data_IF_398930420234
#
_entry.id   IF_398930420234
#
_cell.length_a   1.000
_cell.length_b   1.000
_cell.length_c   1.000
_cell.angle_alpha   90.00
_cell.angle_beta   90.00
_cell.angle_gamma   90.00
#
_symmetry.space_group_name_H-M   'P 1'
#
loop_
_entity.id
_entity.type
_entity.pdbx_description
1 polymer ?
#
# COMPACT_ATOMS: atom_id res chain seq x y z
N UNK A 1 -20.04 65.63 51.97
CA UNK A 1 -19.91 64.59 52.91
C UNK A 1 -19.10 63.80 53.70
N UNK A 2 -18.76 63.55 55.43
CA UNK A 2 -18.52 62.94 55.76
C UNK A 2 -17.53 61.57 55.45
N UNK A 3 -16.55 61.06 56.53
CA UNK A 3 -15.27 60.27 56.69
C UNK A 3 -15.67 59.07 57.57
N UNK A 4 -15.09 57.99 56.82
CA UNK A 4 -14.76 56.76 58.12
C UNK A 4 -14.35 55.54 57.46
N UNK A 5 -12.96 55.03 57.79
CA UNK A 5 -12.50 54.50 59.53
C UNK A 5 -13.25 53.34 59.69
N UNK A 6 -12.36 51.99 59.25
CA UNK A 6 -12.56 50.85 60.38
C UNK A 6 -12.22 49.93 60.01
N UNK A 7 -10.79 48.77 60.68
CA UNK A 7 -10.76 48.10 61.66
C UNK A 7 -11.44 47.58 62.31
N UNK A 8 -10.50 46.02 62.75
CA UNK A 8 -11.10 45.21 63.60
C UNK A 8 -11.32 43.83 63.06
N UNK A 9 -9.96 42.70 63.16
CA UNK A 9 -10.48 41.73 64.56
C UNK A 9 -10.63 40.78 64.02
N UNK A 10 -10.04 39.40 64.45
CA UNK A 10 -9.64 38.93 65.64
C UNK A 10 -9.05 37.41 65.61
N UNK A 11 -8.53 37.15 66.90
CA UNK A 11 -7.81 36.03 66.99
C UNK A 11 -7.83 34.28 67.23
N UNK A 12 -7.07 33.46 66.92
CA UNK A 12 -7.09 31.96 67.47
C UNK A 12 -7.91 31.75 68.35
N UNK A 13 -8.30 30.68 68.09
CA UNK A 13 -8.54 29.41 69.51
C UNK A 13 -7.54 28.58 69.11
N UNK A 14 -7.07 28.06 70.21
CA UNK A 14 -6.48 26.74 70.34
C UNK A 14 -6.99 25.24 70.27
N UNK A 15 -6.72 23.94 70.20
CA UNK A 15 -7.00 23.00 70.52
C UNK A 15 -6.21 21.38 70.95
N UNK A 16 -5.54 21.75 71.96
CA UNK A 16 -4.96 20.39 72.60
C UNK A 16 -4.95 18.99 72.28
N UNK A 17 -4.19 18.32 72.24
CA UNK A 17 -3.83 16.78 71.96
C UNK A 17 -4.14 15.86 72.63
N UNK A 18 -4.49 15.12 71.97
CA UNK A 18 -4.22 13.53 72.96
C UNK A 18 -4.25 12.05 72.15
N UNK A 19 -3.20 11.60 71.39
CA UNK A 19 -3.12 9.96 71.13
C UNK A 19 -3.36 9.10 72.48
N UNK A 20 -2.74 7.77 72.44
CA UNK A 20 -3.35 6.81 71.65
C UNK A 20 -4.39 5.72 71.76
N UNK A 21 -5.01 5.30 70.87
CA UNK A 21 -5.74 3.84 71.50
C UNK A 21 -5.05 3.00 70.20
N UNK A 22 -4.51 2.25 71.27
CA UNK A 22 -4.02 0.98 70.23
C UNK A 22 -4.76 -0.50 70.00
N UNK A 23 -4.49 -0.51 68.75
CA UNK A 23 -5.25 -1.71 67.90
C UNK A 23 -3.97 -2.85 68.40
N UNK A 24 -4.01 -4.29 68.33
CA UNK A 24 -3.35 -5.32 68.70
C UNK A 24 -2.36 -5.91 67.66
N UNK A 25 -1.29 -6.30 68.04
CA UNK A 25 0.06 -6.79 67.13
C UNK A 25 -0.19 -8.27 66.39
N UNK A 26 0.57 -8.19 65.23
CA UNK A 26 0.35 -8.99 64.39
C UNK A 26 0.54 -10.78 65.28
N UNK A 27 -0.14 -11.44 63.98
CA UNK A 27 0.32 -12.71 63.76
C UNK A 27 0.80 -12.89 62.82
N UNK A 28 1.98 -13.32 62.25
CA UNK A 28 3.04 -13.11 60.91
C UNK A 28 2.47 -14.56 60.70
N UNK A 29 2.26 -14.70 59.17
CA UNK A 29 2.77 -15.89 58.43
C UNK A 29 3.28 -16.10 57.36
N UNK A 30 3.83 -17.26 57.49
CA UNK A 30 5.32 -17.75 56.97
C UNK A 30 5.41 -17.63 55.14
N UNK A 31 5.89 -16.81 54.85
CA UNK A 31 5.88 -16.64 52.81
C UNK A 31 6.63 -18.04 52.67
N UNK A 32 5.80 -18.59 52.20
CA UNK A 32 6.06 -19.77 50.79
C UNK A 32 7.52 -19.46 49.54
N UNK A 33 8.49 -20.57 49.58
CA UNK A 33 8.87 -19.56 48.56
C UNK A 33 8.29 -20.23 47.18
N UNK A 34 8.30 -18.89 46.35
CA UNK A 34 8.50 -19.29 44.72
C UNK A 34 9.21 -20.65 43.70
N UNK A 35 8.01 -21.21 43.38
CA UNK A 35 8.63 -22.40 42.25
C UNK A 35 9.22 -21.69 41.27
N UNK A 36 10.17 -22.57 40.65
CA UNK A 36 11.53 -21.96 39.97
C UNK A 36 10.50 -22.42 38.48
N UNK A 37 10.83 -20.64 37.75
CA UNK A 37 10.50 -20.92 36.13
C UNK A 37 11.21 -21.96 35.41
N UNK A 38 10.21 -22.36 34.60
CA UNK A 38 10.25 -24.12 33.57
C UNK A 38 11.52 -23.35 32.59
N UNK A 39 11.92 -24.26 31.90
CA UNK A 39 12.82 -23.78 30.97
C UNK A 39 12.59 -23.25 29.95
N UNK A 40 12.91 -22.27 29.63
CA UNK A 40 12.80 -21.46 28.05
C UNK A 40 12.98 -22.34 27.16
N UNK A 41 12.11 -22.12 25.98
CA UNK A 41 12.51 -23.12 25.01
C UNK A 41 13.94 -22.59 24.12
N UNK A 42 14.10 -23.90 24.08
CA UNK A 42 16.01 -23.95 23.89
C UNK A 42 15.56 -23.84 22.63
N UNK A 43 16.67 -22.90 21.70
CA UNK A 43 17.05 -22.84 20.28
C UNK A 43 17.50 -24.00 20.19
N UNK A 44 16.79 -25.03 19.51
CA UNK A 44 17.56 -26.69 18.97
C UNK A 44 18.61 -25.92 17.99
N UNK A 45 19.61 -26.19 18.26
CA UNK A 45 20.88 -26.04 17.41
C UNK A 45 20.18 -27.12 16.25
N UNK A 46 20.15 -27.39 15.52
CA UNK A 46 19.56 -28.27 14.25
C UNK A 46 21.20 -28.72 14.06
N UNK A 47 21.19 -29.89 14.14
CA UNK A 47 22.30 -30.29 14.11
C UNK A 47 22.95 -30.15 12.81
N UNK A 48 24.54 -30.04 12.38
CA UNK A 48 24.67 -29.83 10.76
C UNK A 48 23.76 -30.35 9.35
N UNK A 49 23.87 -31.98 9.89
CA UNK A 49 23.06 -32.89 9.32
C UNK A 49 21.60 -32.05 8.60
N UNK A 50 20.47 -31.44 9.65
CA UNK A 50 19.35 -31.21 9.72
C UNK A 50 19.38 -29.97 8.73
N UNK A 51 20.78 -29.02 8.98
CA UNK A 51 20.64 -27.63 8.36
C UNK A 51 20.83 -28.28 7.19
N UNK A 52 21.62 -29.05 6.66
CA UNK A 52 21.57 -29.77 4.88
C UNK A 52 20.74 -30.17 3.95
N UNK A 53 20.15 -30.62 5.11
CA UNK A 53 18.59 -31.41 4.99
C UNK A 53 17.33 -30.17 4.57
N UNK A 54 17.48 -29.32 5.33
CA UNK A 54 16.49 -28.15 4.84
C UNK A 54 17.23 -27.46 4.04
N UNK A 55 18.29 -27.18 3.94
CA UNK A 55 19.03 -26.17 3.10
C UNK A 55 18.50 -26.98 1.04
N UNK A 56 19.04 -28.83 1.37
CA UNK A 56 18.56 -29.31 0.31
C UNK A 56 17.11 -29.36 -0.44
N UNK A 57 16.15 -28.87 1.01
CA UNK A 57 14.32 -29.19 0.32
C UNK A 57 14.25 -27.92 0.17
N UNK A 58 15.07 -26.42 0.78
CA UNK A 58 14.79 -25.20 0.02
C UNK A 58 15.60 -24.89 -1.75
N UNK A 59 16.37 -26.13 -1.81
CA UNK A 59 16.83 -25.92 -3.34
C UNK A 59 16.19 -26.39 -4.47
N UNK A 60 15.35 -27.91 -3.73
CA UNK A 60 14.41 -28.37 -4.63
C UNK A 60 13.15 -27.48 -4.86
N UNK A 61 12.79 -27.21 -3.52
CA UNK A 61 11.35 -26.21 -4.12
C UNK A 61 11.46 -24.93 -4.71
N UNK A 62 12.89 -24.56 -4.42
CA UNK A 62 12.94 -23.16 -5.58
C UNK A 62 13.23 -23.56 -6.66
N UNK A 63 13.97 -24.50 -7.10
CA UNK A 63 14.06 -25.55 -8.49
C UNK A 63 12.82 -25.02 -8.88
N UNK A 64 12.18 -26.51 -8.00
CA UNK A 64 10.41 -26.63 -8.70
C UNK A 64 9.53 -25.27 -8.92
N UNK A 65 9.63 -24.54 -8.18
CA UNK A 65 9.06 -22.93 -8.53
C UNK A 65 9.56 -22.38 -9.69
N UNK A 66 11.03 -22.42 -9.54
CA UNK A 66 11.69 -21.67 -11.44
C UNK A 66 11.26 -22.47 -11.59
N UNK A 67 11.67 -23.92 -11.93
CA UNK A 67 10.77 -24.89 -13.35
C UNK A 67 8.95 -24.71 -13.68
N UNK A 68 8.43 -24.29 -12.94
CA UNK A 68 6.93 -24.60 -12.75
C UNK A 68 6.82 -23.28 -12.96
N UNK A 69 7.14 -22.12 -12.65
CA UNK A 69 6.79 -20.96 -12.87
C UNK A 69 7.12 -19.69 -13.96
N UNK A 70 8.56 -20.80 -14.84
CA UNK A 70 8.98 -20.32 -15.77
C UNK A 70 9.35 -20.96 -16.94
N UNK A 71 8.23 -21.97 -16.74
CA UNK A 71 7.75 -22.74 -18.15
C UNK A 71 6.51 -22.09 -18.40
N UNK A 72 6.43 -21.38 -19.12
CA UNK A 72 4.83 -20.68 -19.65
C UNK A 72 4.85 -20.47 -21.16
N UNK A 73 4.85 -21.23 -22.27
CA UNK A 73 5.21 -21.23 -23.58
C UNK A 73 6.48 -20.54 -24.12
N UNK A 74 6.62 -21.86 -24.90
CA UNK A 74 6.48 -22.14 -26.62
C UNK A 74 6.81 -21.91 -27.56
N UNK A 75 8.06 -22.67 -27.65
CA UNK A 75 8.61 -22.59 -29.29
C UNK A 75 9.15 -23.54 -29.93
N UNK A 76 8.93 -24.40 -30.35
CA UNK A 76 9.56 -25.82 -30.94
C UNK A 76 10.93 -25.82 -31.11
N UNK A 77 11.03 -27.02 -31.57
CA UNK A 77 12.49 -27.69 -32.94
C UNK A 77 13.28 -26.61 -33.00
N UNK A 78 14.60 -26.49 -32.52
CA UNK A 78 15.49 -25.80 -33.36
C UNK A 78 16.56 -26.73 -32.75
N UNK A 79 16.96 -28.18 -33.39
CA UNK A 79 18.53 -28.75 -33.35
C UNK A 79 18.79 -29.50 -34.45
N UNK A 80 19.25 -29.04 -35.35
CA UNK A 80 20.27 -29.59 -36.28
C UNK A 80 21.63 -28.55 -36.52
N UNK A 81 22.61 -28.72 -36.50
CA UNK A 81 23.46 -27.51 -37.25
C UNK A 81 23.89 -27.76 -38.91
N UNK A 82 24.42 -27.06 -39.54
CA UNK A 82 24.69 -26.25 -40.89
C UNK A 82 25.98 -26.92 -41.28
N UNK A 83 26.09 -27.67 -42.29
CA UNK A 83 26.95 -28.23 -43.26
C UNK A 83 26.79 -28.93 -43.48
N UNK A 84 27.50 -30.12 -44.77
CA UNK A 84 28.03 -29.86 -45.46
C UNK A 84 28.09 -30.24 -47.22
N UNK A 85 28.49 -29.73 -48.10
CA UNK A 85 27.94 -29.65 -49.67
C UNK A 85 28.92 -30.93 -50.12
N UNK A 86 27.95 -31.78 -51.11
CA UNK A 86 27.78 -32.61 -52.31
C UNK A 86 26.99 -33.36 -52.63
N UNK A 87 26.39 -32.74 -54.09
CA UNK A 87 26.37 -34.27 -55.40
C UNK A 87 25.46 -35.18 -55.27
N UNK A 88 24.15 -35.11 -55.55
CA UNK A 88 24.28 -35.81 -56.88
C UNK A 88 22.84 -36.74 -57.29
N UNK A 89 22.26 -36.33 -58.37
CA UNK A 89 21.11 -37.35 -59.09
C UNK A 89 20.43 -37.80 -58.33
N UNK A 90 18.98 -38.11 -59.13
CA UNK A 90 17.90 -37.85 -60.07
C UNK A 90 16.45 -38.42 -59.82
N UNK A 91 15.75 -37.96 -60.86
CA UNK A 91 14.59 -38.13 -61.76
C UNK A 91 13.28 -37.94 -60.39
N UNK A 92 11.81 -37.57 -61.17
CA UNK A 92 11.00 -38.71 -61.40
C UNK A 92 9.77 -37.08 -60.43
N UNK A 93 9.27 -36.27 -61.15
CA UNK A 93 8.16 -36.24 -61.79
C UNK A 93 6.54 -36.35 -60.32
N UNK A 94 5.63 -35.65 -60.56
CA UNK A 94 4.69 -35.43 -61.06
C UNK A 94 4.12 -34.27 -60.29
N UNK A 95 3.37 -32.97 -60.75
CA UNK A 95 2.32 -32.37 -61.14
C UNK A 95 1.39 -32.17 -59.47
N UNK A 96 1.06 -30.77 -59.16
CA UNK A 96 0.12 -30.09 -58.82
C UNK A 96 -0.34 -29.60 -57.40
N UNK A 97 -1.22 -28.73 -56.92
CA UNK A 97 -1.86 -27.63 -56.05
C UNK A 97 -0.81 -26.58 -55.19
N UNK A 98 -0.60 -25.29 -56.50
CA UNK A 98 -0.89 -24.18 -55.36
C UNK A 98 -2.47 -24.13 -55.69
N UNK A 99 -2.57 -23.12 -54.17
CA UNK A 99 -3.72 -22.42 -54.16
C UNK A 99 -4.76 -23.13 -52.89
N UNK A 100 -4.77 -22.90 -51.52
CA UNK A 100 -5.51 -22.63 -50.95
C UNK A 100 -4.91 -22.30 -49.52
N UNK A 101 -3.79 -21.31 -49.30
CA UNK A 101 -3.31 -21.45 -47.91
C UNK A 101 -2.58 -19.74 -47.79
N UNK A 102 -2.85 -18.85 -48.87
CA UNK A 102 -2.53 -17.74 -49.19
C UNK A 102 -3.65 -16.46 -48.40
N UNK A 103 -4.75 -16.54 -48.49
CA UNK A 103 -6.14 -15.60 -47.95
C UNK A 103 -6.39 -15.62 -46.54
N UNK A 104 -6.08 -16.60 -46.23
CA UNK A 104 -6.24 -16.38 -44.41
C UNK A 104 -5.33 -15.45 -43.78
N UNK A 105 -4.44 -15.00 -43.91
CA UNK A 105 -3.02 -14.74 -43.13
C UNK A 105 -2.75 -12.97 -43.49
N UNK A 106 -3.67 -12.37 -44.16
CA UNK A 106 -3.81 -10.83 -44.72
C UNK A 106 -4.95 -10.26 -43.81
N UNK A 107 -5.89 -11.27 -43.58
CA UNK A 107 -7.36 -10.56 -42.74
C UNK A 107 -6.91 -10.03 -41.66
N UNK A 108 -6.01 -10.76 -40.80
CA UNK A 108 -5.84 -10.61 -39.25
C UNK A 108 -4.34 -9.60 -38.75
N UNK A 109 -3.63 -9.85 -39.99
CA UNK A 109 -2.65 -7.96 -39.71
C UNK A 109 -3.59 -6.92 -40.36
N UNK A 110 -4.19 -6.58 -40.99
CA UNK A 110 -5.47 -5.49 -41.28
C UNK A 110 -6.68 -5.01 -39.73
N UNK A 111 -6.55 -6.13 -39.60
CA UNK A 111 -7.57 -6.13 -38.33
C UNK A 111 -7.16 -5.63 -36.88
N UNK A 112 -5.56 -6.02 -36.94
CA UNK A 112 -4.83 -5.72 -35.96
C UNK A 112 -4.09 -4.04 -35.59
N UNK A 113 -4.12 -3.84 -37.31
CA UNK A 113 -3.61 -2.60 -37.43
C UNK A 113 -4.45 -1.39 -37.33
N UNK A 114 -5.76 -2.49 -37.68
CA UNK A 114 -7.07 -1.14 -37.99
C UNK A 114 -7.54 -0.69 -36.24
N UNK A 115 -7.29 -1.61 -35.42
CA UNK A 115 -7.81 -1.35 -34.05
C UNK A 115 -6.90 -0.42 -33.48
N UNK A 116 -5.50 -0.59 -33.21
CA UNK A 116 -4.06 0.92 -33.05
C UNK A 116 -4.84 1.79 -33.80
N UNK A 117 -5.50 1.90 -35.08
CA UNK A 117 -5.42 3.02 -35.77
C UNK A 117 -7.21 4.18 -35.43
N UNK A 118 -8.19 3.65 -34.80
CA UNK A 118 -9.04 4.09 -34.28
C UNK A 118 -9.33 3.94 -33.22
N UNK A 119 -8.17 3.64 -32.19
CA UNK A 119 -8.09 4.34 -30.33
C UNK A 119 -7.76 6.03 -30.48
N UNK A 120 -8.89 6.73 -30.81
CA UNK A 120 -9.05 8.13 -30.53
C UNK A 120 -7.44 9.06 -30.64
N UNK A 121 -7.32 9.91 -31.52
CA UNK A 121 -6.95 10.98 -31.65
C UNK A 121 -7.44 12.21 -30.55
N UNK A 122 -7.25 11.65 -29.33
CA UNK A 122 -7.66 13.08 -28.33
C UNK A 122 -6.27 13.25 -27.74
N UNK A 123 -5.38 14.13 -28.14
CA UNK A 123 -4.78 14.88 -27.08
C UNK A 123 -5.16 15.02 -25.96
N UNK A 124 -4.03 14.78 -24.89
CA UNK A 124 -4.58 14.66 -23.44
C UNK A 124 -5.27 16.00 -23.26
N UNK A 125 -6.69 15.95 -22.74
CA UNK A 125 -8.04 16.59 -22.73
C UNK A 125 -7.52 17.95 -21.54
N UNK A 126 -7.75 19.28 -21.25
CA UNK A 126 -7.13 19.54 -20.39
C UNK A 126 -9.05 19.33 -19.36
N UNK A 127 -8.30 18.91 -18.12
CA UNK A 127 -9.73 18.38 -17.27
C UNK A 127 -9.09 19.22 -15.74
N UNK A 128 -10.35 19.67 -14.71
CA UNK A 128 -10.20 20.11 -13.76
C UNK A 128 -10.60 18.58 -12.40
N UNK A 129 -9.86 18.50 -12.21
CA UNK A 129 -9.59 17.35 -11.41
C UNK A 129 -9.36 17.51 -9.37
N UNK A 130 -9.94 16.78 -8.51
CA UNK A 130 -9.74 17.22 -7.38
C UNK A 130 -8.61 16.21 -6.57
N UNK A 131 -7.91 17.06 -5.56
CA UNK A 131 -7.42 16.39 -4.81
C UNK A 131 -8.02 16.46 -3.65
N UNK A 132 -7.15 15.69 -2.84
CA UNK A 132 -8.02 15.64 -1.24
C UNK A 132 -6.59 16.13 -0.47
N UNK A 133 -6.70 16.37 0.03
CA UNK A 133 -5.20 17.23 1.24
C UNK A 133 -6.05 17.27 2.57
N UNK A 134 -5.06 17.49 3.49
CA UNK A 134 -5.82 17.29 4.92
C UNK A 134 -5.27 18.69 5.90
N UNK A 135 -5.74 19.10 6.56
CA UNK A 135 -5.87 20.38 7.63
C UNK A 135 -5.93 20.03 9.22
N UNK A 136 -5.06 20.25 9.56
CA UNK A 136 -5.96 20.61 11.53
C UNK A 136 -6.34 21.69 11.89
N UNK A 137 -7.31 21.05 12.65
CA UNK A 137 -8.44 21.79 13.18
C UNK A 137 -7.99 22.13 14.16
N UNK A 138 -7.76 23.21 15.03
CA UNK A 138 -7.19 23.66 16.34
C UNK A 138 -8.37 23.75 17.45
N UNK A 139 -9.24 24.03 16.90
CA UNK A 139 -10.70 23.76 17.66
C UNK A 139 -11.17 22.09 18.44
N UNK A 140 -11.16 21.46 17.81
CA UNK A 140 -11.27 19.99 17.77
C UNK A 140 -10.35 19.22 17.56
N UNK A 141 -8.75 19.56 17.83
CA UNK A 141 -7.83 18.69 18.16
C UNK A 141 -8.07 17.71 16.68
N UNK A 142 -8.53 17.67 15.91
CA UNK A 142 -8.76 16.87 14.66
C UNK A 142 -8.14 16.90 12.98
N UNK A 143 -7.85 16.26 12.55
CA UNK A 143 -7.35 16.23 10.77
C UNK A 143 -8.85 16.29 10.42
N UNK A 144 -8.70 16.91 9.23
CA UNK A 144 -10.42 17.30 8.50
C UNK A 144 -9.74 16.79 6.85
N UNK A 145 -10.42 16.47 6.28
CA UNK A 145 -10.10 16.59 4.74
C UNK A 145 -10.27 17.59 3.88
N UNK A 146 -9.56 18.49 3.48
CA UNK A 146 -9.65 19.38 2.49
C UNK A 146 -10.01 19.17 0.68
N UNK A 147 -10.74 19.64 -0.54
CA UNK A 147 -10.90 19.22 -1.67
C UNK A 147 -9.94 20.65 -1.96
N UNK A 148 -9.17 20.27 -3.25
CA UNK A 148 -8.26 21.16 -3.68
C UNK A 148 -8.55 20.85 -5.43
N UNK A 149 -9.06 21.93 -6.15
CA UNK A 149 -8.95 21.96 -7.59
C UNK A 149 -7.41 21.82 -7.96
N UNK A 150 -7.32 20.87 -9.38
CA UNK A 150 -6.01 20.63 -9.99
C UNK A 150 -6.15 20.50 -11.82
N UNK A 151 -5.85 21.56 -12.06
CA UNK A 151 -5.90 21.39 -14.00
C UNK A 151 -5.02 20.84 -14.69
N UNK A 152 -5.39 19.82 -14.70
CA UNK A 152 -3.82 18.73 -15.59
C UNK A 152 -4.58 18.51 -17.10
N UNK A 153 -3.72 18.31 -17.82
CA UNK A 153 -3.84 17.66 -19.12
C UNK A 153 -3.02 16.43 -19.09
N UNK A 154 -3.71 15.25 -19.10
CA UNK A 154 -4.07 14.18 -18.75
C UNK A 154 -4.52 12.92 -20.01
N UNK A 155 -4.10 11.76 -20.26
CA UNK A 155 -5.02 10.75 -20.82
C UNK A 155 -5.95 9.89 -19.48
N UNK A 156 -5.25 9.82 -18.50
CA UNK A 156 -5.31 8.74 -17.04
C UNK A 156 -5.55 10.13 -16.35
N UNK A 157 -7.09 10.23 -16.40
CA UNK A 157 -6.90 11.37 -15.41
C UNK A 157 -7.06 10.75 -13.72
N UNK A 158 -7.37 9.31 -13.32
CA UNK A 158 -6.89 8.97 -12.34
C UNK A 158 -5.96 8.99 -11.56
N UNK A 159 -4.84 8.21 -12.58
CA UNK A 159 -3.10 8.78 -12.33
C UNK A 159 -2.79 9.74 -12.22
N UNK A 160 -3.12 10.42 -13.13
CA UNK A 160 -2.93 12.64 -12.91
C UNK A 160 -3.21 12.52 -11.21
N UNK A 161 -4.63 12.52 -11.15
CA UNK A 161 -4.97 13.04 -9.83
C UNK A 161 -3.93 12.40 -8.42
N UNK A 162 -4.05 11.06 -8.82
CA UNK A 162 -2.69 10.97 -7.54
C UNK A 162 -1.37 10.93 -7.60
N UNK A 163 -1.33 11.54 -8.71
CA UNK A 163 0.18 11.92 -8.89
C UNK A 163 0.51 13.68 -8.44
N UNK A 164 -0.64 14.14 -8.89
CA UNK A 164 -0.99 15.39 -7.93
C UNK A 164 -0.91 15.48 -6.83
N UNK A 165 -1.90 14.39 -5.77
CA UNK A 165 -1.78 14.09 -4.26
C UNK A 165 -0.63 14.03 -4.03
N UNK A 166 0.62 13.23 -4.74
CA UNK A 166 1.63 12.94 -4.51
C UNK A 166 2.53 13.84 -4.19
N UNK A 167 2.57 15.18 -5.13
CA UNK A 167 3.00 16.28 -4.96
C UNK A 167 2.94 17.52 -4.12
N UNK A 168 1.66 17.03 -3.27
CA UNK A 168 1.63 17.82 -2.07
C UNK A 168 0.62 18.96 -2.02
N UNK A 169 0.89 19.74 -1.37
CA UNK A 169 0.20 21.16 -1.16
C UNK A 169 0.94 22.30 -1.86
N UNK A 170 0.48 22.96 -2.63
CA UNK A 170 1.34 24.39 -3.11
C UNK A 170 1.61 25.37 -2.19
N UNK A 171 2.69 26.03 -2.52
CA UNK A 171 3.42 26.81 -1.38
C UNK A 171 2.04 27.92 -0.63
N UNK A 172 1.00 28.59 -1.29
CA UNK A 172 0.06 29.09 -1.40
C UNK A 172 -0.96 28.23 -0.22
N UNK A 173 -1.00 27.02 -0.40
CA UNK A 173 -2.09 26.14 0.12
C UNK A 173 -1.33 25.56 1.42
N UNK A 174 0.01 25.55 1.51
CA UNK A 174 0.77 25.13 2.81
C UNK A 174 0.10 26.58 3.80
N UNK A 175 0.85 27.82 3.22
CA UNK A 175 0.79 29.37 3.79
C UNK A 175 -1.29 29.23 4.13
N UNK A 176 -1.77 28.49 3.51
CA UNK A 176 -3.38 28.71 3.97
C UNK A 176 -3.70 27.25 4.78
N UNK A 177 -2.83 26.43 5.33
CA UNK A 177 -3.16 25.43 6.48
C UNK A 177 -3.09 24.52 6.22
N UNK A 178 -2.55 24.14 4.74
CA UNK A 178 -2.79 22.39 3.82
C UNK A 178 -1.74 21.63 4.33
N UNK A 179 -2.05 20.48 4.87
CA UNK A 179 -0.88 18.99 4.86
C UNK A 179 -0.91 18.30 3.79
N UNK A 180 -0.25 17.35 3.81
CA UNK A 180 -0.07 16.07 3.13
C UNK A 180 0.24 15.08 3.96
N UNK A 181 -0.28 13.84 4.04
CA UNK A 181 0.49 12.72 4.75
C UNK A 181 0.82 11.66 4.05
N UNK A 182 1.40 12.34 2.53
CA UNK A 182 1.91 11.55 1.66
C UNK A 182 3.63 11.63 2.13
N UNK A 183 4.26 10.81 2.03
CA UNK A 183 5.44 10.74 2.15
C UNK A 183 6.52 11.15 1.11
N UNK A 184 8.12 11.90 1.27
CA UNK A 184 8.87 12.47 0.29
C UNK A 184 8.86 11.77 -1.01
N UNK A 185 8.97 10.30 -0.71
CA UNK A 185 9.69 8.97 -1.89
C UNK A 185 8.60 8.18 -2.26
N UNK A 186 7.05 8.66 -1.60
CA UNK A 186 5.73 8.02 -2.33
C UNK A 186 6.21 7.92 -3.89
N UNK A 187 5.96 6.92 -4.54
CA UNK A 187 5.81 6.83 -6.16
C UNK A 187 4.61 5.80 -6.29
N UNK A 188 4.21 6.10 -7.31
CA UNK A 188 3.10 5.01 -7.94
C UNK A 188 4.06 4.46 -9.21
N UNK A 189 4.03 3.22 -8.87
CA UNK A 189 4.43 2.22 -9.74
C UNK A 189 3.20 1.22 -10.76
N UNK A 190 2.21 1.17 -10.73
CA UNK A 190 1.04 1.02 -11.37
C UNK A 190 -0.35 1.59 -11.16
N UNK A 191 -1.33 1.67 -11.88
CA UNK A 191 -2.62 2.11 -11.16
C UNK A 191 -3.59 1.11 -12.49
N UNK A 192 -4.69 0.25 -12.26
CA UNK A 192 -5.21 -0.49 -13.16
C UNK A 192 -6.96 -0.27 -11.89
N UNK A 193 -7.66 -0.11 -13.08
CA UNK A 193 -9.49 -0.31 -12.47
C UNK A 193 -9.67 -1.31 -13.27
N UNK A 194 -10.52 -2.35 -12.35
CA UNK A 194 -11.04 -3.46 -12.09
C UNK A 194 -12.43 -3.32 -11.60
N UNK A 195 -13.35 -4.10 -12.26
CA UNK A 195 -14.61 -3.92 -11.47
C UNK A 195 -14.65 -2.77 -10.76
N UNK A 196 -15.07 -1.57 -11.45
CA UNK A 196 -15.31 -0.38 -10.03
C UNK A 196 -13.96 -0.55 -9.13
N UNK A 197 -13.08 -1.28 -8.77
CA UNK A 197 -11.90 -0.89 -7.83
C UNK A 197 -10.82 -0.25 -8.63
N UNK A 198 -10.46 0.50 -7.85
CA UNK A 198 -8.75 0.97 -8.32
C UNK A 198 -7.71 -0.23 -7.62
N UNK A 199 -6.93 -0.78 -8.19
CA UNK A 199 -5.85 -1.24 -7.85
C UNK A 199 -4.28 -0.27 -7.81
N UNK A 200 -4.20 0.33 -7.05
CA UNK A 200 -2.95 1.38 -6.89
C UNK A 200 -1.82 0.70 -6.08
N UNK A 201 -0.78 0.07 -6.88
CA UNK A 201 0.54 -0.01 -6.55
C UNK A 201 1.41 1.13 -6.01
N UNK A 202 1.85 1.13 -5.15
CA UNK A 202 3.00 2.12 -4.46
C UNK A 202 4.06 1.21 -3.99
N UNK A 203 4.99 1.79 -3.93
CA UNK A 203 6.71 1.54 -3.93
C UNK A 203 6.73 1.05 -1.82
N UNK A 204 7.67 0.83 -1.88
CA UNK A 204 7.52 0.75 0.15
C UNK A 204 7.96 2.30 0.85
N UNK A 205 8.02 3.54 0.39
CA UNK A 205 7.51 4.37 1.10
C UNK A 205 6.04 4.56 1.60
N UNK A 206 5.41 4.13 1.31
CA UNK A 206 4.10 4.46 1.45
C UNK A 206 3.60 4.33 2.88
N UNK A 207 4.96 2.82 3.48
CA UNK A 207 4.80 2.44 5.01
C UNK A 207 5.79 3.16 5.86
N UNK A 208 6.53 4.45 5.31
CA UNK A 208 6.84 5.13 5.88
C UNK A 208 6.71 6.50 6.82
N UNK A 209 7.04 6.79 7.76
CA UNK A 209 6.06 7.95 8.80
C UNK A 209 5.02 7.50 9.20
N UNK A 210 4.54 5.80 8.78
CA UNK A 210 3.12 5.77 8.90
C UNK A 210 3.10 5.74 10.48
N UNK A 211 3.15 6.61 11.41
CA UNK A 211 2.81 6.23 13.25
C UNK A 211 1.48 6.92 13.49
N UNK A 212 0.68 5.92 14.03
CA UNK A 212 -0.94 6.92 14.61
C UNK A 212 -2.16 7.32 13.81
N UNK A 213 -2.30 8.60 13.74
CA UNK A 213 -3.41 9.22 12.49
C UNK A 213 -2.38 9.02 11.32
N UNK A 214 -1.42 9.66 11.19
CA UNK A 214 -1.00 10.08 9.76
C UNK A 214 -1.13 9.06 8.68
N UNK A 215 -1.12 7.74 9.17
CA UNK A 215 -1.53 6.42 8.40
C UNK A 215 -2.61 6.57 7.77
N UNK A 216 -4.09 6.81 8.61
CA UNK A 216 -5.20 7.20 8.31
C UNK A 216 -5.95 8.23 7.24
N UNK A 217 -5.25 9.28 7.75
CA UNK A 217 -4.71 10.45 6.68
C UNK A 217 -4.43 10.15 5.13
N UNK A 218 -3.42 9.54 5.14
CA UNK A 218 -2.96 8.64 3.83
C UNK A 218 -4.16 8.33 2.99
N UNK A 219 -4.47 7.16 3.79
CA UNK A 219 -5.10 6.23 2.93
C UNK A 219 -6.65 7.29 2.90
N UNK A 220 -7.10 7.91 3.60
CA UNK A 220 -8.39 9.16 3.08
C UNK A 220 -7.82 9.87 2.26
N UNK A 221 -6.92 10.45 2.02
CA UNK A 221 -6.51 11.45 1.07
C UNK A 221 -6.26 10.46 -0.32
N UNK A 222 -6.22 9.14 -0.37
CA UNK A 222 -5.97 8.40 -1.43
C UNK A 222 -7.42 7.70 -2.38
N UNK A 223 -7.92 7.46 -0.90
CA UNK A 223 -9.37 6.82 -1.13
C UNK A 223 -10.36 8.04 -2.10
N UNK A 224 -10.54 8.93 -1.25
CA UNK A 224 -11.30 10.18 -1.57
C UNK A 224 -11.03 10.92 -2.61
N UNK A 225 -9.47 10.83 -3.43
CA UNK A 225 -9.21 11.64 -4.38
C UNK A 225 -8.73 10.11 -5.69
N UNK A 226 -8.91 9.32 -5.21
CA UNK A 226 -9.48 7.74 -6.11
C UNK A 226 -10.61 7.16 -6.34
N UNK A 227 -11.40 7.67 -5.77
CA UNK A 227 -13.34 7.38 -5.49
C UNK A 227 -13.99 8.53 -6.02
N UNK A 228 -13.16 10.08 -6.39
CA UNK A 228 -14.13 10.54 -7.10
C UNK A 228 -14.30 10.48 -8.54
N UNK A 229 -13.70 9.66 -9.27
CA UNK A 229 -14.36 8.93 -10.51
C UNK A 229 -15.23 8.17 -10.23
N UNK A 230 -16.22 8.15 -11.67
CA UNK A 230 -17.49 7.64 -11.42
C UNK A 230 -17.12 6.22 -11.68
N UNK A 231 -16.40 5.65 -12.17
CA UNK A 231 -16.10 4.67 -12.38
C UNK A 231 -15.13 3.66 -11.30
N UNK A 232 -15.21 4.61 -10.20
CA UNK A 232 -14.49 3.90 -8.88
C UNK A 232 -15.22 4.27 -7.91
N UNK A 233 -15.62 3.03 -7.40
CA UNK A 233 -16.17 2.37 -6.27
C UNK A 233 -15.23 2.57 -4.88
N UNK A 234 -14.29 1.63 -5.04
CA UNK A 234 -13.50 1.29 -4.04
C UNK A 234 -12.02 1.35 -4.89
N UNK A 235 -10.92 1.13 -3.09
CA UNK A 235 -9.62 0.86 -3.86
C UNK A 235 -9.06 0.32 -2.81
N UNK A 236 -7.75 -0.74 -3.40
CA UNK A 236 -7.13 -1.42 -3.09
C UNK A 236 -5.79 -1.28 -3.16
N UNK A 237 -4.90 -0.90 -2.08
CA UNK A 237 -3.36 -0.47 -2.07
C UNK A 237 -2.83 -1.82 -1.86
N UNK A 238 -1.70 -1.55 -2.56
CA UNK A 238 -0.80 -2.74 -2.78
C UNK A 238 0.31 -1.67 -2.74
N UNK A 239 1.80 -2.62 -2.22
CA UNK A 239 3.03 -2.12 -1.90
C UNK A 239 4.28 -2.96 -2.80
N UNK A 240 4.78 -2.86 -3.28
CA UNK A 240 5.49 -3.42 -4.44
C UNK A 240 5.12 -5.01 -4.81
N UNK A 241 3.47 -4.27 -5.50
CA UNK A 241 2.49 -5.33 -6.15
C UNK A 241 2.29 -6.50 -5.45
N UNK A 242 2.27 -6.11 -3.43
CA UNK A 242 1.56 -7.35 -2.80
C UNK A 242 0.60 -6.36 -2.82
N UNK A 243 -0.95 -6.73 -2.43
CA UNK A 243 -1.59 -6.46 -1.91
C UNK A 243 -2.07 -6.11 -0.35
N UNK A 244 -1.69 -5.44 0.45
CA UNK A 244 -1.71 -5.17 1.96
C UNK A 244 -2.93 -5.35 2.80
N UNK A 245 -2.76 -6.23 3.45
CA UNK A 245 -3.81 -6.33 4.60
C UNK A 245 -3.70 -5.76 6.08
N UNK A 246 -2.49 -5.04 6.24
CA UNK A 246 -2.13 -4.32 7.06
C UNK A 246 -1.04 -3.50 6.76
N UNK A 247 -1.34 -2.03 6.90
CA UNK A 247 0.05 -1.01 7.06
C UNK A 247 0.50 -0.73 8.28
N UNK A 248 1.14 0.01 7.78
CA UNK A 248 2.17 1.33 9.38
C UNK A 248 2.46 0.16 10.51
N UNK A 249 3.83 1.27 11.29
CA UNK A 249 4.11 0.20 12.40
C UNK A 249 3.23 -0.15 14.02
N UNK A 250 1.60 0.45 13.33
CA UNK A 250 1.06 0.16 14.31
C UNK A 250 -0.07 -0.99 13.82
N UNK A 251 0.18 -1.55 12.75
CA UNK A 251 -0.50 -2.88 11.94
C UNK A 251 -1.95 -2.19 12.04
N UNK A 252 -2.22 -0.96 11.05
CA UNK A 252 -3.79 -0.78 10.67
C UNK A 252 -4.43 -1.70 10.04
N UNK A 253 -5.03 -2.20 10.19
CA UNK A 253 -6.43 -3.04 9.24
C UNK A 253 -6.88 -2.52 7.75
N UNK A 254 -6.58 -3.05 6.71
CA UNK A 254 -7.13 -2.42 5.54
C UNK A 254 -8.07 -3.17 5.25
N UNK A 255 -9.51 -3.11 5.29
CA UNK A 255 -10.54 -3.85 4.78
C UNK A 255 -11.13 -3.60 3.12
N UNK A 256 -10.53 -4.08 2.56
CA UNK A 256 -10.54 -3.58 1.15
C UNK A 256 -11.78 -4.53 0.55
N UNK A 257 -12.03 -3.99 -0.61
CA UNK A 257 -11.86 -2.63 -1.11
C UNK A 257 -12.10 -1.31 -0.06
N UNK A 258 -10.91 -0.24 0.07
CA UNK A 258 -11.22 0.69 0.69
C UNK A 258 -12.24 2.17 0.32
N UNK A 259 -13.44 1.93 0.75
CA UNK A 259 -14.67 2.65 0.32
C UNK A 259 -14.54 3.94 1.09
N UNK A 260 -15.53 5.29 0.63
CA UNK A 260 -15.31 6.12 1.37
C UNK A 260 -16.54 5.93 2.74
N UNK A 261 -17.14 4.90 2.66
CA UNK A 261 -18.21 4.66 3.86
C UNK A 261 -17.50 3.87 4.98
N UNK A 262 -16.07 3.86 4.90
CA UNK A 262 -15.58 3.35 5.77
C UNK A 262 -14.81 4.23 6.56
N UNK A 263 -14.59 5.35 5.76
CA UNK A 263 -13.33 6.78 6.49
C UNK A 263 -14.30 8.10 6.92
#
# INVERSE_FOLDING_TARGET
MAKASGTGGKKKTTKTGTRPKSAPRAKAAPKKPAAPAGPAPGSRSMGPAAVLVILALLIVIVFMVNRFYFSGEGTKRADAPVRERREARVAGEDDDDEKSAREDREKDRKEKEAAKAKAGKEGPIERDLRIYLVRFNERTEKTELASVSRRVKAEEPLEAALQELLKGPSGAEKRGGLLSAMPDRLAIRNVTVRNRTAYIDFNDAFEENAIGNIIQSRIDQIVFTATQFDDVEGVVIQVNGATRKFVGGDGVVLNNPLTRKQR
#
